data_IF_884216916305
#
_entry.id   IF_884216916305
#
_cell.length_a   1.000
_cell.length_b   1.000
_cell.length_c   1.000
_cell.angle_alpha   90.00
_cell.angle_beta   90.00
_cell.angle_gamma   90.00
#
_symmetry.space_group_name_H-M   'P 1'
#
loop_
_entity.id
_entity.type
_entity.pdbx_description
1 polymer ?
#
# COMPACT_ATOMS: atom_id res chain seq x y z
N UNK A 1 -11.87 -10.08 -17.64
CA UNK A 1 -11.42 -8.71 -18.25
C UNK A 1 -10.63 -8.63 -16.79
N UNK A 2 -9.81 -8.96 -16.50
CA UNK A 2 -8.29 -9.08 -15.61
C UNK A 2 -7.21 -8.96 -16.11
N UNK A 3 -7.30 -9.41 -17.14
CA UNK A 3 -5.78 -9.50 -17.57
C UNK A 3 -5.49 -8.19 -18.52
N UNK A 4 -6.37 -7.90 -19.24
CA UNK A 4 -5.89 -6.58 -20.45
C UNK A 4 -6.59 -5.00 -19.63
N UNK A 5 -5.88 -4.70 -18.84
CA UNK A 5 -6.66 -3.03 -18.49
C UNK A 5 -5.50 -1.95 -18.57
N UNK A 6 -6.31 -0.93 -19.16
CA UNK A 6 -5.36 -0.22 -19.42
C UNK A 6 -4.35 0.34 -19.16
N UNK A 7 -3.82 1.55 -19.01
CA UNK A 7 -2.75 1.68 -18.38
C UNK A 7 -2.54 2.65 -17.33
N UNK A 8 -3.82 4.03 -17.27
CA UNK A 8 -4.39 4.39 -15.88
C UNK A 8 -4.71 3.42 -15.06
N UNK A 9 -5.18 2.58 -15.22
CA UNK A 9 -5.70 1.49 -14.14
C UNK A 9 -4.56 0.65 -13.70
N UNK A 10 -3.52 0.25 -14.32
CA UNK A 10 -2.09 -0.26 -14.48
C UNK A 10 -1.27 0.55 -12.93
N UNK A 11 -1.23 2.20 -13.16
CA UNK A 11 -0.47 2.95 -12.62
C UNK A 11 -1.50 3.11 -11.11
N UNK A 12 -2.80 3.24 -10.96
CA UNK A 12 -3.59 3.24 -9.91
C UNK A 12 -2.84 1.95 -8.89
N UNK A 13 -3.04 0.67 -9.73
CA UNK A 13 -2.71 -0.47 -8.61
C UNK A 13 -1.54 -0.54 -8.69
N UNK A 14 -0.75 -0.27 -9.26
CA UNK A 14 0.93 -0.67 -8.64
C UNK A 14 0.94 0.82 -7.11
N UNK A 15 0.37 2.16 -8.08
CA UNK A 15 0.05 3.11 -6.25
C UNK A 15 -0.26 2.86 -5.22
N UNK A 16 -0.86 1.70 -5.71
CA UNK A 16 -1.69 1.04 -4.47
C UNK A 16 -1.13 0.05 -3.62
N UNK A 17 -0.38 -0.46 -4.22
CA UNK A 17 0.80 -1.61 -4.12
C UNK A 17 1.84 -0.99 -3.53
N UNK A 18 2.53 -0.15 -3.77
CA UNK A 18 3.26 0.76 -3.15
C UNK A 18 3.33 1.23 -1.61
N UNK A 19 1.74 1.89 -1.45
CA UNK A 19 1.37 2.65 -0.37
C UNK A 19 1.10 0.96 0.68
N UNK A 20 0.78 0.21 0.22
CA UNK A 20 0.51 -1.02 1.17
C UNK A 20 2.07 -1.43 2.04
N UNK A 21 3.18 -0.96 2.06
CA UNK A 21 4.24 -1.27 2.53
C UNK A 21 4.24 -0.84 4.30
N UNK A 22 4.80 -1.66 4.91
CA UNK A 22 5.43 -1.11 6.04
C UNK A 22 6.39 -0.28 6.07
N UNK A 23 6.52 0.76 7.10
CA UNK A 23 7.36 1.65 7.64
C UNK A 23 8.82 0.74 7.90
N UNK A 24 9.89 1.14 7.03
CA UNK A 24 11.15 1.26 6.88
C UNK A 24 11.64 1.08 8.31
N UNK A 25 12.51 -0.02 8.99
CA UNK A 25 12.39 -0.30 10.74
C UNK A 25 13.80 1.30 10.58
N UNK A 26 14.66 1.92 9.65
CA UNK A 26 15.75 3.08 10.02
C UNK A 26 14.46 3.80 10.11
N UNK A 27 13.69 4.44 10.32
CA UNK A 27 12.51 5.25 10.57
C UNK A 27 12.15 5.24 11.66
N UNK A 28 11.87 3.91 11.92
CA UNK A 28 11.40 3.50 13.63
C UNK A 28 12.78 3.63 14.50
N UNK A 29 14.12 3.26 14.25
CA UNK A 29 14.98 3.49 15.15
C UNK A 29 15.04 5.24 15.38
N UNK A 30 15.14 6.03 14.15
CA UNK A 30 15.32 7.20 13.95
C UNK A 30 14.27 8.05 15.25
N UNK A 31 13.22 7.60 14.79
CA UNK A 31 12.22 8.08 15.69
C UNK A 31 11.73 7.80 17.38
N UNK A 32 12.58 6.84 17.67
CA UNK A 32 12.73 6.16 19.06
C UNK A 32 11.81 5.48 19.13
N UNK A 33 11.40 4.29 18.20
CA UNK A 33 10.24 3.68 18.38
C UNK A 33 8.78 4.56 18.74
N UNK A 34 8.82 6.01 18.03
CA UNK A 34 7.74 6.98 18.20
C UNK A 34 6.70 6.13 16.92
N UNK A 35 6.98 5.88 15.82
CA UNK A 35 6.40 5.50 14.55
C UNK A 35 6.99 4.47 14.13
N UNK A 36 5.36 3.41 14.90
CA UNK A 36 5.67 1.75 14.40
C UNK A 36 5.32 1.51 13.67
N UNK A 37 4.11 1.71 13.28
CA UNK A 37 2.70 1.07 12.55
C UNK A 37 1.80 2.06 11.24
N UNK A 38 2.02 1.58 9.51
CA UNK A 38 1.39 3.16 9.33
C UNK A 38 -0.14 2.54 9.42
N UNK A 39 -1.10 3.74 9.30
CA UNK A 39 -2.07 3.51 9.18
C UNK A 39 -2.89 3.10 8.31
N UNK A 40 -2.28 3.50 7.05
CA UNK A 40 -2.81 2.75 5.64
C UNK A 40 -2.57 1.15 5.02
N UNK A 41 -2.54 0.07 5.80
CA UNK A 41 -2.34 -1.07 5.69
C UNK A 41 -3.35 -1.86 5.39
N UNK A 42 -3.57 -2.50 4.60
CA UNK A 42 -4.50 -2.69 3.91
C UNK A 42 -4.53 -4.58 3.74
N UNK A 43 -5.34 -5.32 3.62
CA UNK A 43 -5.60 -6.88 3.82
C UNK A 43 -6.05 -7.10 2.28
N UNK A 44 -5.71 -7.42 1.21
CA UNK A 44 -6.82 -7.89 0.05
C UNK A 44 -7.87 -8.66 0.33
N UNK A 45 -7.95 -9.61 1.36
CA UNK A 45 -9.05 -10.65 1.91
C UNK A 45 -9.81 -10.07 2.52
N UNK A 46 -9.72 -8.91 3.45
CA UNK A 46 -10.60 -8.26 4.40
C UNK A 46 -11.12 -6.73 3.89
N UNK A 47 -9.95 -6.32 3.25
CA UNK A 47 -10.43 -4.79 2.62
C UNK A 47 -10.29 -5.24 0.92
N UNK A 48 -11.38 -4.91 0.32
CA UNK A 48 -11.10 -4.94 -1.38
C UNK A 48 -10.92 -3.59 -2.04
N UNK A 49 -10.14 -3.38 -3.07
CA UNK A 49 -9.98 -2.33 -3.37
C UNK A 49 -11.58 -1.90 -3.93
N UNK A 50 -12.05 -0.57 -3.69
CA UNK A 50 -13.34 -0.05 -4.80
C UNK A 50 -12.42 0.74 -5.87
N UNK A 51 -13.68 1.23 -6.32
CA UNK A 51 -13.07 1.67 -8.08
C UNK A 51 -11.37 2.25 -8.17
N UNK A 52 -10.92 1.69 -8.83
CA UNK A 52 -9.52 1.58 -9.35
C UNK A 52 -9.62 1.74 -10.92
#
# INVERSE_FOLDING_TARGET
MAHNKPLAKKLRLINREKNNQPIPTWITVRTRLKVRRPYRLRNWRRNKLKDV
#
